data_IF_878695068947
#
_entry.id   IF_878695068947
#
_cell.length_a   1.000
_cell.length_b   1.000
_cell.length_c   1.000
_cell.angle_alpha   90.00
_cell.angle_beta   90.00
_cell.angle_gamma   90.00
#
_symmetry.space_group_name_H-M   'P 1'
#
loop_
_entity.id
_entity.type
_entity.pdbx_description
1 polymer ?
#
# COMPACT_ATOMS: atom_id res chain seq x y z
N UNK A 1 -11.99 -0.52 -56.71
CA UNK A 1 -12.87 -1.59 -56.01
C UNK A 1 -12.53 -0.86 -54.44
N UNK A 2 -11.91 0.81 -54.21
CA UNK A 2 -12.05 0.84 -52.42
C UNK A 2 -12.21 2.50 -52.56
N UNK A 3 -13.34 2.67 -53.05
CA UNK A 3 -13.92 4.17 -52.79
C UNK A 3 -15.24 4.25 -52.68
N UNK A 4 -16.14 2.83 -52.26
CA UNK A 4 -17.91 3.01 -51.96
C UNK A 4 -18.15 2.59 -50.35
N UNK A 5 -16.65 2.55 -49.71
CA UNK A 5 -17.57 2.08 -48.41
C UNK A 5 -17.27 2.79 -47.49
N UNK A 6 -16.41 4.09 -47.75
CA UNK A 6 -16.88 5.25 -46.70
C UNK A 6 -17.77 6.36 -47.05
N UNK A 7 -18.79 6.30 -47.63
CA UNK A 7 -20.29 6.90 -47.83
C UNK A 7 -21.50 6.52 -47.30
N UNK A 8 -21.70 5.31 -46.64
CA UNK A 8 -22.54 4.80 -45.48
C UNK A 8 -22.03 4.95 -43.80
N UNK A 9 -21.34 5.63 -43.50
CA UNK A 9 -21.32 5.66 -42.06
C UNK A 9 -21.54 7.09 -41.53
N UNK A 10 -21.41 8.09 -42.82
CA UNK A 10 -22.24 9.53 -42.36
C UNK A 10 -23.38 10.12 -42.14
N UNK A 11 -24.43 9.62 -42.47
CA UNK A 11 -25.56 9.02 -41.81
C UNK A 11 -26.71 8.83 -40.72
N UNK A 12 -26.01 8.18 -39.80
CA UNK A 12 -26.64 7.83 -38.68
C UNK A 12 -26.22 8.62 -37.08
N UNK A 13 -25.57 9.56 -37.35
CA UNK A 13 -24.92 10.42 -35.90
C UNK A 13 -25.97 11.73 -35.75
N UNK A 14 -26.91 11.57 -37.01
CA UNK A 14 -27.62 13.17 -36.66
C UNK A 14 -29.15 13.23 -36.56
N UNK A 15 -29.72 12.52 -35.60
CA UNK A 15 -30.82 12.86 -34.91
C UNK A 15 -31.47 12.10 -33.77
N UNK A 16 -30.81 12.70 -32.66
CA UNK A 16 -30.75 12.99 -31.41
C UNK A 16 -30.69 13.91 -30.25
N UNK A 17 -31.30 14.90 -30.34
CA UNK A 17 -30.63 16.33 -30.21
C UNK A 17 -32.73 17.17 -30.38
N UNK A 18 -33.35 17.04 -29.44
CA UNK A 18 -34.36 18.36 -29.07
C UNK A 18 -35.68 16.90 -28.47
N UNK A 19 -35.47 17.40 -27.00
CA UNK A 19 -37.12 17.35 -26.63
C UNK A 19 -36.79 16.86 -24.97
N UNK A 20 -36.68 18.49 -24.23
CA UNK A 20 -37.49 18.55 -22.78
C UNK A 20 -37.20 19.98 -22.35
N UNK A 21 -38.27 21.12 -22.44
CA UNK A 21 -38.53 21.54 -21.82
C UNK A 21 -39.83 21.87 -21.18
N UNK A 22 -40.22 22.50 -20.17
CA UNK A 22 -41.66 22.90 -19.62
C UNK A 22 -41.97 21.71 -18.69
N UNK A 23 -42.16 21.98 -17.29
CA UNK A 23 -42.73 23.00 -16.88
C UNK A 23 -42.74 23.31 -15.16
N UNK A 24 -42.88 23.95 -14.71
CA UNK A 24 -42.84 24.66 -13.40
C UNK A 24 -44.19 24.05 -12.71
N UNK A 25 -44.67 23.79 -11.20
CA UNK A 25 -45.46 23.66 -10.87
C UNK A 25 -45.31 23.89 -9.19
N UNK A 26 -45.88 24.62 -8.32
CA UNK A 26 -45.62 25.60 -7.08
C UNK A 26 -46.66 24.86 -6.25
N UNK A 27 -47.02 24.41 -5.38
CA UNK A 27 -47.76 23.88 -4.85
C UNK A 27 -47.16 23.54 -3.05
N UNK A 28 -47.74 24.96 -1.96
CA UNK A 28 -47.49 24.55 -0.73
C UNK A 28 -48.28 23.66 0.38
N UNK A 29 -47.97 23.71 1.39
CA UNK A 29 -48.51 23.79 2.79
C UNK A 29 -49.53 22.51 2.74
N UNK A 30 -49.81 21.74 4.36
CA UNK A 30 -49.27 22.10 5.64
C UNK A 30 -49.88 20.81 6.77
N UNK A 31 -49.17 21.37 7.93
CA UNK A 31 -49.85 20.53 9.17
C UNK A 31 -50.02 18.95 9.33
N UNK A 32 -49.49 19.07 10.54
CA UNK A 32 -50.13 18.64 11.67
C UNK A 32 -49.62 17.03 12.24
N UNK A 33 -48.57 17.08 13.19
CA UNK A 33 -49.16 16.47 14.82
C UNK A 33 -49.25 14.99 15.10
N UNK A 34 -48.30 14.55 16.25
CA UNK A 34 -48.76 13.75 17.44
C UNK A 34 -48.91 12.37 17.17
N UNK A 35 -48.29 11.28 17.56
CA UNK A 35 -48.35 10.80 18.96
C UNK A 35 -46.99 10.08 19.55
N UNK A 36 -46.82 10.34 20.50
CA UNK A 36 -45.57 9.79 21.41
C UNK A 36 -45.76 7.79 21.34
N UNK A 37 -44.71 6.74 21.47
CA UNK A 37 -44.44 6.45 22.67
C UNK A 37 -43.41 5.91 22.60
N UNK A 38 -43.16 5.94 24.35
CA UNK A 38 -41.48 5.57 24.53
C UNK A 38 -41.95 4.03 24.21
N UNK A 39 -40.95 3.27 24.46
CA UNK A 39 -40.73 2.22 25.19
C UNK A 39 -38.62 2.01 24.95
N UNK A 40 -37.96 2.29 25.97
CA UNK A 40 -37.15 2.03 26.72
C UNK A 40 -36.85 0.53 26.64
N UNK A 41 -35.55 0.13 25.94
CA UNK A 41 -34.85 -1.25 25.99
C UNK A 41 -33.82 -0.98 26.50
N UNK A 42 -33.17 -1.02 27.54
CA UNK A 42 -31.91 -0.93 28.24
C UNK A 42 -31.49 -2.63 27.09
N UNK A 43 -30.51 -2.37 26.36
CA UNK A 43 -29.69 -3.74 25.90
C UNK A 43 -28.02 -3.38 25.99
N UNK A 44 -27.98 -3.95 27.29
CA UNK A 44 -26.19 -4.26 27.40
C UNK A 44 -25.46 -5.28 26.66
N UNK A 45 -25.85 -4.97 25.34
CA UNK A 45 -24.67 -5.68 24.63
C UNK A 45 -23.16 -5.76 24.80
N UNK A 46 -22.77 -7.13 25.45
CA UNK A 46 -21.43 -7.30 25.42
C UNK A 46 -21.26 -7.37 24.76
N UNK A 47 -19.86 -6.44 24.20
CA UNK A 47 -18.75 -6.40 22.93
C UNK A 47 -18.65 -7.86 22.98
N UNK A 48 -18.72 -9.41 23.15
CA UNK A 48 -18.04 -10.47 23.04
C UNK A 48 -17.52 -9.99 21.14
N UNK A 49 -15.91 -10.03 21.37
CA UNK A 49 -14.84 -10.12 20.37
C UNK A 49 -15.05 -11.73 19.70
N UNK A 50 -15.91 -11.75 18.61
CA UNK A 50 -16.03 -13.33 17.72
C UNK A 50 -14.36 -12.91 17.48
N UNK A 51 -13.42 -14.00 17.72
CA UNK A 51 -12.35 -14.21 17.37
C UNK A 51 -13.30 -15.19 16.20
N UNK A 52 -12.77 -14.58 14.87
CA UNK A 52 -13.29 -15.58 14.31
C UNK A 52 -12.55 -16.43 13.92
N UNK A 53 -13.03 -17.75 14.46
CA UNK A 53 -11.89 -19.12 14.37
C UNK A 53 -11.70 -19.07 12.82
N UNK A 54 -10.58 -18.69 11.91
CA UNK A 54 -9.57 -19.02 10.47
C UNK A 54 -9.90 -20.36 10.37
N UNK A 55 -11.29 -20.81 9.83
CA UNK A 55 -11.30 -21.94 8.74
C UNK A 55 -10.90 -22.27 7.82
N UNK A 56 -9.90 -22.84 7.81
CA UNK A 56 -9.32 -23.00 6.60
C UNK A 56 -9.98 -23.37 5.41
N UNK A 57 -9.78 -23.02 4.26
CA UNK A 57 -10.24 -23.71 3.07
C UNK A 57 -10.49 -24.88 3.10
N UNK A 58 -11.94 -25.92 2.80
CA UNK A 58 -11.39 -27.01 1.94
C UNK A 58 -11.22 -27.23 0.53
N UNK A 59 -10.07 -27.89 0.52
CA UNK A 59 -9.43 -28.00 -1.10
C UNK A 59 -9.97 -29.23 -1.26
N UNK A 60 -10.24 -29.89 -2.32
CA UNK A 60 -10.67 -31.55 -2.78
C UNK A 60 -9.05 -31.89 -3.05
N UNK A 61 -8.97 -33.01 -1.84
CA UNK A 61 -7.94 -33.85 -2.01
C UNK A 61 -6.59 -33.24 -1.02
N UNK A 62 -6.49 -32.42 -0.53
CA UNK A 62 -5.58 -31.61 0.09
C UNK A 62 -6.09 -31.65 1.71
N UNK A 63 -5.21 -32.21 2.85
CA UNK A 63 -5.36 -32.48 3.93
C UNK A 63 -4.92 -31.23 4.55
N UNK A 64 -5.73 -30.27 5.27
CA UNK A 64 -5.03 -29.29 6.17
C UNK A 64 -4.13 -29.67 7.29
N UNK A 65 -3.07 -28.56 7.54
CA UNK A 65 -2.27 -28.60 8.57
C UNK A 65 -2.50 -27.53 9.71
N UNK A 66 -1.94 -26.62 9.17
CA UNK A 66 -1.82 -25.17 10.09
C UNK A 66 -2.00 -24.21 9.50
N UNK A 67 -2.10 -23.10 10.16
CA UNK A 67 -2.18 -21.86 9.01
C UNK A 67 -0.68 -20.75 9.82
N UNK A 68 -0.17 -19.78 9.11
CA UNK A 68 0.73 -19.39 9.03
C UNK A 68 0.26 -18.32 10.42
N UNK A 69 0.92 -18.27 11.67
CA UNK A 69 0.93 -17.09 12.74
C UNK A 69 1.26 -15.90 11.78
N UNK A 70 0.57 -15.15 12.50
CA UNK A 70 0.87 -13.20 12.04
C UNK A 70 0.19 -12.37 13.05
N UNK A 71 1.46 -11.10 13.19
CA UNK A 71 0.92 -10.42 14.59
C UNK A 71 0.25 -9.36 14.12
N UNK A 72 0.53 -8.74 13.10
CA UNK A 72 0.30 -7.43 12.45
C UNK A 72 -0.75 -7.47 11.49
N UNK A 73 -0.29 -8.40 10.64
CA UNK A 73 -0.81 -8.12 9.21
C UNK A 73 -2.34 -8.68 9.43
N UNK A 74 -3.25 -7.79 8.67
CA UNK A 74 -4.19 -8.53 8.48
C UNK A 74 -4.77 -9.03 6.77
N UNK A 75 -4.11 -8.25 6.30
CA UNK A 75 -4.60 -8.63 4.71
C UNK A 75 -4.43 -9.36 3.76
N UNK A 76 -3.93 -10.86 4.24
CA UNK A 76 -3.76 -11.64 3.71
C UNK A 76 -3.73 -13.14 5.05
N UNK A 77 -4.29 -14.23 4.63
CA UNK A 77 -3.74 -15.53 5.62
C UNK A 77 -3.08 -16.88 4.54
N UNK A 78 -2.19 -17.32 5.03
CA UNK A 78 -1.84 -18.32 4.10
C UNK A 78 -1.85 -20.12 5.26
N UNK A 79 -2.69 -20.79 4.66
CA UNK A 79 -3.03 -22.20 4.93
C UNK A 79 -1.95 -22.90 4.59
N UNK A 80 -1.57 -24.03 5.52
CA UNK A 80 -0.50 -25.08 4.82
C UNK A 80 -1.37 -26.09 5.16
N UNK A 81 -1.02 -27.27 3.84
CA UNK A 81 -1.93 -28.65 3.41
C UNK A 81 -0.61 -29.36 3.42
N UNK A 82 -1.24 -30.98 3.68
CA UNK A 82 0.39 -32.59 3.19
C UNK A 82 1.01 -32.12 2.01
N UNK A 83 2.05 -32.68 1.68
CA UNK A 83 2.72 -32.62 0.74
C UNK A 83 3.56 -31.20 0.28
N UNK A 84 3.30 -29.81 0.95
CA UNK A 84 3.45 -28.86 1.07
C UNK A 84 2.70 -27.79 0.29
N UNK A 85 1.54 -28.42 -0.34
CA UNK A 85 0.36 -27.13 -1.23
C UNK A 85 0.41 -25.77 0.02
N UNK A 86 0.32 -24.97 -0.25
CA UNK A 86 -0.08 -23.83 0.95
C UNK A 86 -1.20 -23.09 0.16
N UNK A 87 -2.15 -22.87 -0.01
CA UNK A 87 -3.30 -21.68 -0.12
C UNK A 87 -2.85 -20.59 0.37
N UNK A 88 -2.81 -19.01 -0.46
CA UNK A 88 -2.60 -17.94 0.25
C UNK A 88 -4.25 -16.82 0.02
N UNK A 89 -4.72 -16.75 1.20
CA UNK A 89 -6.12 -15.90 0.64
C UNK A 89 -5.89 -14.53 1.03
N UNK A 90 -5.84 -13.87 -0.05
CA UNK A 90 -5.22 -11.86 0.16
C UNK A 90 -7.14 -11.57 0.11
N UNK A 91 -7.23 -10.54 1.05
CA UNK A 91 -8.72 -9.73 1.50
C UNK A 91 -8.59 -9.18 0.00
N UNK A 92 -9.86 -9.23 -0.03
CA UNK A 92 -10.64 -8.40 -0.78
C UNK A 92 -10.02 -8.66 -2.44
N UNK A 93 -9.25 -9.91 -2.42
CA UNK A 93 -8.61 -9.97 -3.91
C UNK A 93 -8.96 -11.60 -3.88
N UNK A 94 -8.11 -12.25 -4.39
CA UNK A 94 -8.20 -13.81 -4.92
C UNK A 94 -7.46 -14.80 -4.04
N UNK A 95 -7.59 -16.42 -4.25
CA UNK A 95 -7.01 -17.21 -3.96
C UNK A 95 -6.16 -17.72 -4.77
N UNK A 96 -4.35 -17.71 -4.32
CA UNK A 96 -3.65 -18.39 -4.84
C UNK A 96 -3.11 -19.75 -4.39
N UNK A 97 -2.95 -20.46 -5.02
CA UNK A 97 -2.68 -22.32 -4.60
C UNK A 97 -1.06 -22.23 -5.09
N UNK A 98 -0.02 -22.42 -3.91
CA UNK A 98 1.30 -22.67 -4.48
C UNK A 98 1.51 -24.12 -4.57
N UNK A 99 1.53 -24.54 -5.34
CA UNK A 99 1.99 -25.77 -5.70
C UNK A 99 3.44 -26.52 -5.86
N UNK A 100 3.56 -27.39 -5.23
CA UNK A 100 5.29 -27.46 -4.98
C UNK A 100 5.80 -28.43 -6.35
N UNK A 101 7.21 -27.95 -6.74
CA UNK A 101 8.00 -28.54 -8.00
C UNK A 101 7.40 -29.51 -8.56
N UNK A 102 7.27 -30.59 -7.21
CA UNK A 102 7.29 -31.94 -7.61
C UNK A 102 5.69 -32.52 -7.68
N UNK A 103 4.69 -32.05 -7.50
CA UNK A 103 3.36 -32.20 -7.11
C UNK A 103 2.48 -31.69 -8.51
N UNK A 104 1.13 -32.40 -8.78
CA UNK A 104 0.37 -32.35 -9.70
C UNK A 104 -0.72 -31.37 -9.21
N UNK A 105 -1.14 -30.13 -9.96
CA UNK A 105 -2.15 -29.65 -9.31
C UNK A 105 -3.26 -30.38 -9.65
N UNK A 106 -4.34 -30.25 -8.00
CA UNK A 106 -5.18 -30.78 -7.30
C UNK A 106 -6.83 -31.00 -8.79
N UNK A 107 -7.20 -32.03 -8.27
CA UNK A 107 -8.48 -31.83 -9.69
C UNK A 107 -9.52 -31.23 -8.52
N UNK A 108 -10.36 -30.35 -9.05
CA UNK A 108 -11.93 -30.20 -8.73
C UNK A 108 -11.80 -28.69 -8.13
N UNK A 109 -10.83 -28.19 -8.34
CA UNK A 109 -10.50 -26.80 -7.55
C UNK A 109 -11.58 -25.39 -7.98
N UNK A 110 -11.66 -24.57 -7.15
CA UNK A 110 -12.66 -23.22 -7.58
C UNK A 110 -11.92 -23.02 -8.40
N UNK A 111 -12.98 -22.36 -9.63
CA UNK A 111 -12.21 -21.52 -10.72
C UNK A 111 -11.51 -20.08 -10.06
N UNK A 112 -11.80 -19.67 -9.20
CA UNK A 112 -11.27 -18.53 -8.50
C UNK A 112 -9.47 -18.49 -8.40
N UNK A 113 -9.15 -19.67 -8.11
CA UNK A 113 -8.23 -20.09 -7.11
C UNK A 113 -7.36 -19.94 -8.19
N UNK A 114 -6.30 -19.10 -8.08
CA UNK A 114 -5.10 -18.67 -9.29
C UNK A 114 -3.62 -19.80 -8.87
N UNK A 115 -3.11 -20.79 -9.77
CA UNK A 115 -2.23 -21.69 -9.07
C UNK A 115 -0.88 -20.98 -9.47
N UNK A 116 -0.25 -20.91 -8.52
CA UNK A 116 0.96 -20.61 -8.20
C UNK A 116 1.95 -21.64 -8.46
N UNK A 117 2.83 -22.42 -9.81
CA UNK A 117 3.36 -23.80 -9.93
C UNK A 117 5.13 -23.01 -9.16
N UNK A 118 5.62 -23.78 -8.44
CA UNK A 118 7.22 -23.43 -8.52
C UNK A 118 7.96 -24.75 -9.12
N UNK A 119 9.18 -24.47 -9.24
CA UNK A 119 9.31 -22.75 -8.94
C UNK A 119 9.28 -21.47 -9.82
N UNK A 120 9.05 -20.44 -8.64
CA UNK A 120 8.66 -18.99 -9.11
C UNK A 120 10.51 -18.33 -9.04
N UNK A 121 10.80 -18.46 -10.25
CA UNK A 121 11.98 -18.16 -10.53
C UNK A 121 12.38 -17.07 -11.47
N UNK A 122 11.24 -17.15 -12.36
CA UNK A 122 11.63 -15.92 -13.32
C UNK A 122 10.24 -14.75 -13.10
N UNK A 123 10.20 -13.95 -11.81
CA UNK A 123 9.27 -13.20 -11.81
C UNK A 123 9.22 -11.93 -12.12
N UNK A 124 8.39 -11.36 -12.80
CA UNK A 124 8.28 -10.02 -13.07
C UNK A 124 7.68 -8.95 -12.04
N UNK A 125 8.63 -8.35 -11.68
CA UNK A 125 7.97 -7.53 -10.04
C UNK A 125 8.08 -5.96 -10.50
N UNK A 126 6.43 -5.30 -10.61
CA UNK A 126 5.92 -4.23 -10.99
C UNK A 126 5.93 -3.32 -9.17
N UNK A 127 5.24 -4.33 -8.46
CA UNK A 127 5.23 -3.69 -7.29
C UNK A 127 6.33 -3.36 -6.27
N UNK A 128 6.50 -1.91 -6.60
CA UNK A 128 7.78 -1.56 -5.96
C UNK A 128 7.90 -1.77 -4.64
N UNK A 129 7.11 -1.73 -3.88
CA UNK A 129 7.10 -2.41 -2.33
C UNK A 129 7.84 -3.33 -2.02
N UNK A 130 7.53 -4.28 -2.57
CA UNK A 130 7.53 -5.60 -2.37
C UNK A 130 9.17 -5.96 -2.52
N UNK A 131 10.10 -5.26 -3.23
CA UNK A 131 11.79 -5.58 -3.47
C UNK A 131 12.17 -6.14 -2.52
N UNK A 132 12.12 -4.79 -1.42
CA UNK A 132 12.90 -4.92 -0.54
C UNK A 132 12.61 -6.20 0.52
N UNK A 133 11.19 -6.77 0.39
CA UNK A 133 10.70 -8.02 0.94
C UNK A 133 11.22 -9.37 0.51
N UNK A 134 11.45 -9.60 -1.10
CA UNK A 134 12.45 -10.22 -1.66
C UNK A 134 13.79 -9.98 -0.81
N UNK A 135 14.45 -9.00 -1.30
CA UNK A 135 15.36 -8.67 -0.31
C UNK A 135 15.84 -9.22 0.69
N UNK A 136 15.31 -8.57 1.90
CA UNK A 136 15.04 -9.35 3.26
C UNK A 136 15.49 -10.88 3.38
N UNK A 137 15.06 -11.70 2.48
CA UNK A 137 15.24 -13.27 2.61
C UNK A 137 15.64 -13.41 1.72
N UNK A 138 16.28 -12.59 0.95
CA UNK A 138 17.18 -13.46 -0.10
C UNK A 138 17.06 -14.29 -1.11
N UNK A 139 15.89 -13.51 -1.68
CA UNK A 139 15.66 -13.82 -2.67
C UNK A 139 15.14 -13.11 -4.28
N UNK A 140 16.08 -12.06 -4.17
CA UNK A 140 16.04 -11.43 -5.40
C UNK A 140 16.48 -11.98 -6.13
N UNK A 141 17.11 -13.30 -6.35
CA UNK A 141 17.48 -13.76 -7.89
C UNK A 141 16.72 -14.85 -7.93
N UNK A 142 15.33 -15.11 -7.77
CA UNK A 142 14.18 -15.20 -8.04
C UNK A 142 13.53 -14.26 -9.18
N UNK A 143 13.85 -12.80 -9.06
CA UNK A 143 13.39 -11.27 -9.84
C UNK A 143 13.74 -11.66 -11.23
N UNK A 144 13.15 -12.09 -12.32
CA UNK A 144 13.84 -11.77 -13.54
C UNK A 144 13.61 -10.44 -14.28
N UNK A 145 12.69 -9.87 -14.04
CA UNK A 145 11.92 -8.63 -14.99
C UNK A 145 11.42 -7.71 -13.81
N UNK A 146 11.69 -6.51 -13.92
CA UNK A 146 11.09 -5.50 -13.30
C UNK A 146 10.22 -4.11 -14.02
N UNK A 147 9.53 -3.90 -13.31
CA UNK A 147 8.77 -2.89 -13.94
C UNK A 147 8.96 -1.26 -13.86
N UNK A 148 10.17 -1.61 -12.91
CA UNK A 148 11.30 0.03 -12.43
C UNK A 148 12.22 0.03 -13.22
N UNK A 149 12.80 0.87 -13.24
CA UNK A 149 14.09 1.06 -14.56
C UNK A 149 15.49 1.54 -13.28
N UNK A 150 16.56 0.86 -13.24
CA UNK A 150 17.73 0.67 -12.38
C UNK A 150 18.13 2.02 -11.55
N UNK A 151 17.76 3.08 -12.90
CA UNK A 151 17.59 4.66 -11.53
C UNK A 151 16.68 4.88 -10.86
N UNK A 152 15.43 4.10 -10.71
CA UNK A 152 14.57 4.29 -9.75
C UNK A 152 14.58 3.30 -8.73
N UNK A 153 15.07 2.20 -8.86
CA UNK A 153 15.77 1.67 -7.12
C UNK A 153 16.62 2.05 -6.45
N UNK A 154 16.27 2.27 -5.10
CA UNK A 154 17.10 2.45 -3.77
C UNK A 154 17.60 1.23 -3.10
N UNK A 155 17.74 0.33 -3.78
CA UNK A 155 17.81 -1.15 -3.19
C UNK A 155 19.26 -1.89 -3.84
N UNK A 156 19.99 -1.85 -2.94
CA UNK A 156 21.25 -1.70 -3.91
C UNK A 156 21.23 -3.09 -4.72
N UNK A 157 20.67 -4.03 -3.83
CA UNK A 157 21.24 -5.82 -4.66
C UNK A 157 20.06 -5.51 -5.88
N UNK A 158 19.11 -5.05 -5.68
CA UNK A 158 17.98 -4.69 -6.52
C UNK A 158 19.16 -3.94 -8.02
N UNK A 159 19.22 -2.62 -7.57
CA UNK A 159 20.07 -2.04 -8.37
C UNK A 159 21.37 -2.94 -9.30
N UNK A 160 22.69 -3.57 -8.42
CA UNK A 160 23.11 -4.13 -9.20
C UNK A 160 23.02 -5.37 -10.00
N UNK A 161 21.72 -6.25 -9.56
CA UNK A 161 20.93 -7.07 -10.48
C UNK A 161 20.71 -6.57 -11.32
N UNK A 162 20.02 -5.43 -11.78
CA UNK A 162 19.72 -4.64 -13.09
C UNK A 162 20.92 -4.30 -14.29
N UNK A 163 22.24 -3.77 -13.17
CA UNK A 163 23.14 -3.30 -14.00
C UNK A 163 24.37 -4.56 -14.52
N UNK A 164 23.83 -6.04 -13.75
CA UNK A 164 24.59 -6.79 -14.08
C UNK A 164 24.34 -8.10 -15.53
N UNK A 165 22.80 -7.63 -15.41
CA UNK A 165 21.73 -7.78 -16.78
C UNK A 165 21.32 -9.14 -15.77
N UNK A 166 20.93 -9.06 -14.50
CA UNK A 166 20.27 -10.46 -14.11
C UNK A 166 18.79 -9.81 -13.68
N UNK A 167 18.31 -9.08 -13.44
CA UNK A 167 17.03 -8.56 -14.12
C UNK A 167 16.74 -7.52 -14.63
N UNK A 168 15.89 -8.03 -15.59
CA UNK A 168 15.10 -6.92 -17.20
C UNK A 168 14.77 -5.93 -16.73
N UNK A 169 14.54 -4.74 -17.42
CA UNK A 169 13.05 -4.04 -17.77
C UNK A 169 12.73 -4.17 -18.26
N UNK A 170 11.21 -4.51 -18.13
CA UNK A 170 10.24 -5.18 -19.20
C UNK A 170 8.67 -3.97 -19.02
N UNK A 171 9.04 -3.17 -18.76
CA UNK A 171 8.09 -1.88 -19.14
C UNK A 171 7.24 -1.66 -17.62
N UNK A 172 6.74 -0.86 -17.28
CA UNK A 172 6.16 -0.23 -16.43
C UNK A 172 4.81 -1.31 -16.25
N UNK A 173 3.95 -1.17 -14.85
CA UNK A 173 2.80 -1.96 -14.77
C UNK A 173 1.77 -1.53 -15.67
N UNK A 174 1.75 -0.51 -16.67
CA UNK A 174 0.70 -0.04 -17.52
C UNK A 174 0.81 -0.27 -18.98
N UNK A 175 2.33 -0.60 -18.80
CA UNK A 175 3.03 -0.59 -20.10
C UNK A 175 3.89 -1.95 -20.52
N UNK A 176 3.71 -2.93 -19.95
CA UNK A 176 5.01 -3.80 -19.69
C UNK A 176 4.98 -4.58 -21.46
N UNK A 177 6.33 -5.22 -21.23
CA UNK A 177 7.01 -5.81 -22.62
C UNK A 177 6.14 -7.03 -22.40
N UNK A 178 5.23 -7.43 -23.23
CA UNK A 178 4.81 -8.33 -23.36
C UNK A 178 5.67 -9.55 -24.07
N UNK A 179 6.60 -9.18 -24.81
CA UNK A 179 7.62 -10.29 -25.86
C UNK A 179 8.56 -10.50 -24.77
N UNK A 180 8.87 -9.65 -23.79
CA UNK A 180 9.93 -9.98 -22.73
C UNK A 180 9.21 -11.22 -22.23
N UNK A 181 7.82 -10.65 -21.23
CA UNK A 181 7.42 -11.76 -20.49
C UNK A 181 7.51 -12.87 -21.26
N UNK A 182 7.17 -13.49 -22.46
CA UNK A 182 6.72 -14.82 -22.44
C UNK A 182 8.55 -15.30 -23.20
N UNK A 183 9.41 -13.90 -23.63
CA UNK A 183 10.78 -14.93 -23.86
C UNK A 183 11.62 -15.27 -22.79
N UNK A 184 10.99 -14.47 -21.76
CA UNK A 184 11.86 -14.45 -20.54
C UNK A 184 11.10 -15.73 -19.53
N UNK A 185 10.62 -16.33 -20.10
CA UNK A 185 9.24 -17.63 -19.24
C UNK A 185 8.86 -17.01 -18.06
N UNK A 186 8.28 -15.86 -18.13
CA UNK A 186 7.35 -15.24 -16.85
C UNK A 186 6.83 -16.39 -16.22
N UNK A 187 6.83 -16.56 -14.82
CA UNK A 187 6.10 -17.86 -14.14
C UNK A 187 5.38 -16.83 -13.03
N UNK A 188 5.44 -15.92 -12.84
CA UNK A 188 4.19 -14.81 -11.84
C UNK A 188 4.81 -13.90 -12.25
N UNK A 189 3.91 -12.82 -12.48
CA UNK A 189 3.59 -11.06 -12.21
C UNK A 189 3.50 -10.47 -11.34
N UNK A 190 3.95 -9.82 -10.08
CA UNK A 190 3.76 -9.26 -9.14
C UNK A 190 3.44 -7.59 -9.64
N UNK A 191 1.98 -7.58 -9.30
CA UNK A 191 1.38 -6.42 -9.33
C UNK A 191 1.16 -5.37 -8.27
N UNK A 192 1.19 -4.10 -8.03
CA UNK A 192 0.54 -3.01 -7.13
C UNK A 192 -0.89 -2.90 -7.66
N UNK A 193 -1.50 -2.27 -6.77
CA UNK A 193 -3.33 -2.16 -7.00
C UNK A 193 -3.17 -1.36 -7.76
N UNK A 194 -2.49 -0.37 -8.29
CA UNK A 194 -2.33 0.19 -9.43
C UNK A 194 -2.57 0.09 -10.72
N UNK A 195 -2.34 -1.53 -10.81
CA UNK A 195 -2.97 -2.55 -12.08
C UNK A 195 -4.61 -2.07 -12.11
N UNK A 196 -5.43 -1.79 -10.83
CA UNK A 196 -6.48 -2.09 -11.12
C UNK A 196 -7.27 -0.49 -11.81
N UNK A 197 -6.48 0.16 -12.11
CA UNK A 197 -6.90 0.88 -12.73
C UNK A 197 -6.50 1.09 -14.20
N UNK A 198 -5.89 0.10 -14.95
CA UNK A 198 -5.15 -0.34 -15.93
C UNK A 198 -5.85 -1.87 -15.83
N UNK A 199 -7.34 -2.21 -16.02
CA UNK A 199 -7.32 -3.76 -15.95
C UNK A 199 -7.13 -4.40 -17.22
N UNK A 200 -7.19 -3.57 -18.49
CA UNK A 200 -7.02 -4.85 -19.14
C UNK A 200 -5.39 -5.49 -19.29
N UNK A 201 -4.70 -4.33 -18.57
CA UNK A 201 -3.26 -4.92 -19.12
C UNK A 201 -2.99 -6.33 -18.24
N UNK A 202 -3.50 -5.97 -17.08
CA UNK A 202 -4.27 -7.49 -16.01
C UNK A 202 -4.43 -8.44 -17.02
N UNK A 203 -5.63 -8.40 -17.87
CA UNK A 203 -6.40 -9.19 -18.62
C UNK A 203 -5.00 -9.96 -19.72
N UNK A 204 -4.44 -8.98 -20.10
CA UNK A 204 -3.19 -9.20 -21.42
C UNK A 204 -2.16 -10.15 -20.80
N UNK A 205 -1.34 -10.20 -19.14
CA UNK A 205 -1.00 -10.64 -18.62
C UNK A 205 -1.28 -12.41 -18.87
N UNK A 206 -2.88 -12.52 -18.20
CA UNK A 206 -3.57 -13.55 -17.52
C UNK A 206 -3.70 -14.34 -19.07
N UNK A 207 -4.23 -13.61 -20.10
CA UNK A 207 -4.22 -14.42 -21.45
C UNK A 207 -3.37 -14.86 -22.16
N UNK A 208 -1.60 -14.46 -21.54
CA UNK A 208 -0.93 -15.47 -22.01
C UNK A 208 -0.31 -16.65 -20.76
N UNK A 209 -0.91 -16.84 -20.14
CA UNK A 209 -0.60 -17.93 -19.22
C UNK A 209 0.01 -17.54 -18.29
N UNK A 210 0.14 -16.02 -17.57
CA UNK A 210 1.25 -16.05 -16.69
C UNK A 210 -0.14 -15.68 -15.30
N UNK A 211 0.02 -15.99 -14.46
CA UNK A 211 -0.44 -15.73 -13.13
C UNK A 211 -0.49 -14.27 -12.63
N UNK A 212 -1.04 -13.30 -12.26
CA UNK A 212 -1.27 -12.33 -11.69
C UNK A 212 -1.44 -12.10 -9.89
N UNK A 213 -0.30 -11.78 -9.45
CA UNK A 213 -0.16 -11.59 -7.87
C UNK A 213 -0.59 -10.53 -7.98
N UNK A 214 -1.55 -9.37 -7.32
CA UNK A 214 -1.58 -8.14 -6.45
C UNK A 214 -1.48 -7.73 -5.01
N UNK A 215 0.09 -7.05 -4.92
CA UNK A 215 0.67 -6.55 -3.40
C UNK A 215 -0.51 -6.05 -2.78
N UNK A 216 -1.08 -6.09 -1.83
CA UNK A 216 -2.09 -5.33 -0.91
C UNK A 216 -1.53 -5.03 0.13
N UNK A 217 0.00 -5.27 0.48
CA UNK A 217 0.82 -4.43 1.94
C UNK A 217 0.62 -3.32 1.65
N UNK A 218 0.34 -1.80 0.83
CA UNK A 218 0.10 -1.15 0.69
C UNK A 218 -1.01 -0.49 2.07
N UNK A 219 -2.32 -1.47 2.27
CA UNK A 219 -3.65 -1.23 2.69
C UNK A 219 -3.40 -1.79 3.98
N UNK A 220 -2.48 -2.25 4.99
CA UNK A 220 -1.91 -2.41 6.02
C UNK A 220 -2.52 -1.15 6.95
N UNK A 221 -2.60 -1.17 7.65
CA UNK A 221 -3.67 0.30 8.55
C UNK A 221 -1.61 0.24 9.92
N UNK A 222 -1.19 -1.08 10.15
CA UNK A 222 -0.20 -1.53 11.10
C UNK A 222 1.27 -1.59 10.11
N UNK A 223 1.77 -0.52 10.66
CA UNK A 223 3.71 -0.41 10.03
C UNK A 223 4.28 -1.75 9.89
N UNK A 224 3.82 -2.58 10.90
CA UNK A 224 4.70 -3.62 11.01
C UNK A 224 3.83 -4.56 10.04
N UNK A 225 2.81 -4.49 10.43
CA UNK A 225 2.21 -5.58 9.04
C UNK A 225 1.92 -5.28 7.91
N UNK A 226 2.38 -3.94 7.57
CA UNK A 226 3.46 -3.78 5.80
C UNK A 226 4.55 -5.13 5.77
N UNK A 227 5.40 -4.99 6.77
CA UNK A 227 6.49 -5.89 6.65
C UNK A 227 6.64 -6.89 6.84
N UNK A 228 5.33 -7.30 7.57
CA UNK A 228 4.67 -9.08 7.73
C UNK A 228 4.62 -9.60 6.37
N UNK A 229 3.88 -8.79 5.75
CA UNK A 229 3.81 -9.45 4.10
C UNK A 229 5.14 -9.90 3.23
N UNK A 230 6.52 -9.99 4.44
CA UNK A 230 7.90 -10.78 3.76
C UNK A 230 7.26 -12.24 4.02
N UNK A 231 6.13 -12.81 5.02
CA UNK A 231 5.78 -13.92 5.29
C UNK A 231 4.71 -14.98 3.88
N UNK A 232 4.84 -13.63 3.63
CA UNK A 232 3.72 -14.02 2.30
C UNK A 232 4.28 -14.70 1.36
N UNK A 233 5.44 -13.86 0.43
CA UNK A 233 6.52 -13.71 0.03
C UNK A 233 7.55 -14.87 0.14
N UNK A 234 7.71 -15.13 1.18
CA UNK A 234 8.62 -16.57 1.85
C UNK A 234 7.73 -17.67 1.35
N UNK A 235 6.62 -17.96 1.38
CA UNK A 235 5.67 -19.00 1.69
C UNK A 235 5.15 -19.05 0.29
N UNK A 236 5.42 -18.70 -0.62
CA UNK A 236 5.74 -18.64 -2.46
C UNK A 236 6.86 -19.55 -2.47
N UNK A 237 7.79 -18.82 -2.04
CA UNK A 237 9.35 -19.30 -2.09
C UNK A 237 10.05 -20.50 -1.20
N UNK A 238 9.39 -21.36 -0.36
CA UNK A 238 9.82 -21.62 0.57
C UNK A 238 11.33 -21.20 1.85
N UNK A 239 10.41 -19.91 1.80
CA UNK A 239 11.98 -19.59 2.66
C UNK A 239 10.83 -18.78 4.11
N UNK A 240 10.50 -19.35 4.48
CA UNK A 240 9.58 -19.26 5.54
C UNK A 240 10.11 -18.95 7.25
N UNK A 241 11.50 -19.68 7.38
CA UNK A 241 12.49 -19.78 8.48
C UNK A 241 13.21 -18.32 8.33
N UNK A 242 13.07 -17.86 7.36
CA UNK A 242 14.30 -16.82 6.69
C UNK A 242 13.51 -15.91 7.00
N UNK A 243 12.21 -15.51 6.84
CA UNK A 243 11.23 -14.57 6.76
C UNK A 243 10.34 -14.43 8.30
N UNK A 244 10.72 -15.25 9.13
CA UNK A 244 10.30 -15.64 10.37
C UNK A 244 11.40 -14.63 11.33
N UNK A 245 12.55 -15.05 11.07
CA UNK A 245 13.83 -14.59 11.96
C UNK A 245 14.23 -12.96 11.62
N UNK A 246 13.65 -12.70 10.05
CA UNK A 246 13.56 -11.54 9.80
C UNK A 246 12.90 -10.70 10.46
N UNK A 247 11.59 -10.87 10.45
CA UNK A 247 10.49 -10.32 10.87
C UNK A 247 10.61 -9.57 12.39
N UNK A 248 10.99 -11.16 13.39
CA UNK A 248 10.92 -10.71 14.57
C UNK A 248 12.06 -9.73 15.04
N UNK A 249 13.30 -9.87 13.95
CA UNK A 249 14.34 -8.54 14.28
C UNK A 249 13.12 -7.49 14.05
N UNK A 250 12.49 -6.81 13.16
CA UNK A 250 11.91 -5.82 12.78
C UNK A 250 10.72 -5.57 14.02
N UNK A 251 10.28 -6.44 14.51
CA UNK A 251 9.04 -6.42 15.32
C UNK A 251 9.70 -6.03 16.73
N UNK A 252 10.47 -5.73 17.24
CA UNK A 252 11.85 -5.31 18.40
C UNK A 252 11.67 -4.00 18.85
N UNK A 253 11.45 -3.06 17.88
CA UNK A 253 11.24 -1.58 17.96
C UNK A 253 9.93 -1.08 18.59
N UNK A 254 9.05 -2.29 18.50
CA UNK A 254 7.39 -2.01 19.47
C UNK A 254 7.63 -2.28 20.68
N UNK A 255 8.52 -3.43 20.99
CA UNK A 255 8.90 -4.13 22.34
C UNK A 255 9.73 -3.18 23.12
N UNK A 256 10.36 -2.74 22.36
CA UNK A 256 11.19 -1.14 23.03
C UNK A 256 10.49 -0.52 23.59
N UNK A 257 9.53 0.18 22.53
CA UNK A 257 8.72 1.71 22.82
C UNK A 257 7.33 1.06 23.59
N UNK A 258 7.32 -0.06 23.64
CA UNK A 258 5.70 -0.51 24.20
C UNK A 258 5.43 0.05 25.96
N UNK A 259 6.41 0.88 26.86
CA UNK A 259 6.23 1.08 27.77
C UNK A 259 6.84 2.46 28.20
N UNK A 260 6.84 3.52 26.80
CA UNK A 260 7.42 4.71 26.69
C UNK A 260 5.58 5.42 26.41
N UNK A 261 6.22 6.52 27.43
CA UNK A 261 4.71 7.43 27.99
C UNK A 261 4.77 8.34 27.00
N UNK A 262 3.48 8.74 26.13
CA UNK A 262 3.60 9.62 24.71
C UNK A 262 4.17 11.06 25.64
N UNK A 263 4.77 11.51 24.36
CA UNK A 263 5.14 13.25 24.44
C UNK A 263 4.50 14.40 24.18
N UNK A 264 3.26 13.53 24.15
CA UNK A 264 1.82 14.81 23.21
C UNK A 264 2.72 15.45 22.36
N UNK A 265 3.65 15.49 22.23
CA UNK A 265 4.26 16.74 21.01
C UNK A 265 3.60 15.88 19.66
N UNK A 266 2.93 17.00 19.05
CA UNK A 266 2.49 16.77 17.65
C UNK A 266 2.94 17.59 15.70
N UNK A 267 2.76 16.21 15.56
CA UNK A 267 3.27 15.98 13.96
C UNK A 267 2.70 16.24 12.48
N UNK A 268 3.15 17.27 12.01
CA UNK A 268 2.55 17.17 10.75
C UNK A 268 2.87 16.46 9.67
N UNK A 269 2.84 15.25 8.68
CA UNK A 269 3.59 14.53 7.64
C UNK A 269 2.72 14.81 6.51
N UNK A 270 3.40 15.45 5.36
CA UNK A 270 2.56 16.30 4.32
C UNK A 270 3.56 16.41 3.23
N UNK A 271 3.44 16.45 1.92
CA UNK A 271 4.25 16.92 0.75
C UNK A 271 3.31 17.92 0.24
N UNK A 272 3.93 19.19 -0.30
CA UNK A 272 3.07 20.11 -1.47
C UNK A 272 3.34 19.57 -2.81
N UNK A 273 1.67 19.16 -3.51
CA UNK A 273 1.71 18.77 -4.69
C UNK A 273 2.11 20.04 -6.15
N UNK A 274 1.93 19.35 -6.77
CA UNK A 274 2.36 20.68 -8.19
C UNK A 274 1.46 21.58 -8.62
N UNK A 275 0.02 21.44 -7.95
CA UNK A 275 -0.83 22.56 -7.96
C UNK A 275 -0.98 23.38 -7.32
N UNK A 276 0.05 22.86 -5.66
CA UNK A 276 -0.24 23.82 -4.91
C UNK A 276 -0.66 23.32 -3.14
N UNK A 277 -1.62 22.56 -3.85
CA UNK A 277 -2.49 21.44 -3.11
C UNK A 277 -1.71 20.39 -1.71
N UNK A 278 -1.60 20.31 -0.14
CA UNK A 278 -0.81 19.99 0.36
C UNK A 278 -1.65 18.47 0.58
N UNK A 279 -1.04 17.15 0.64
CA UNK A 279 -1.46 15.94 0.64
C UNK A 279 -0.84 15.40 1.68
N UNK A 280 -1.89 15.00 3.10
CA UNK A 280 -1.83 14.47 3.94
C UNK A 280 -2.19 12.91 4.04
N UNK A 281 -1.88 12.64 5.27
CA UNK A 281 -2.53 11.06 5.66
C UNK A 281 -3.51 10.89 6.33
N UNK A 282 -5.22 10.10 5.67
CA UNK A 282 -5.89 10.09 6.55
C UNK A 282 -5.39 8.84 8.08
N UNK A 283 -6.29 9.34 8.97
CA UNK A 283 -5.74 9.11 10.79
C UNK A 283 -5.76 7.33 10.89
N UNK A 284 -5.98 7.00 9.90
CA UNK A 284 -6.24 5.06 9.73
C UNK A 284 -4.72 4.87 8.97
N UNK A 285 -4.39 5.57 8.47
CA UNK A 285 -3.04 5.39 7.63
C UNK A 285 -1.66 4.81 8.24
N UNK A 286 -1.01 4.14 7.83
CA UNK A 286 0.26 3.49 8.97
C UNK A 286 1.38 4.57 9.45
N UNK A 287 1.54 5.68 8.74
CA UNK A 287 1.95 6.63 9.05
C UNK A 287 1.35 7.48 10.50
N UNK A 288 0.55 8.04 10.51
CA UNK A 288 -0.40 8.31 11.66
C UNK A 288 -0.11 7.03 12.83
N UNK A 289 0.05 6.00 12.53
CA UNK A 289 0.13 4.71 13.62
C UNK A 289 1.58 4.73 14.33
N UNK A 290 2.71 5.05 12.63
CA UNK A 290 4.08 4.84 13.48
C UNK A 290 4.08 6.24 14.53
N UNK A 291 3.43 7.68 14.10
CA UNK A 291 3.85 8.95 15.11
C UNK A 291 3.53 8.33 16.35
N UNK A 292 2.49 7.51 16.65
CA UNK A 292 1.81 7.20 17.67
C UNK A 292 2.69 6.25 18.81
N UNK A 293 2.96 5.25 17.96
CA UNK A 293 3.61 4.18 18.32
C UNK A 293 5.49 4.96 19.01
N UNK A 294 5.32 5.87 18.27
CA UNK A 294 6.40 6.49 18.49
C UNK A 294 6.89 7.46 19.72
N UNK A 295 5.48 7.84 20.22
CA UNK A 295 5.08 8.19 21.43
C UNK A 295 5.08 10.17 20.83
N UNK A 296 4.67 10.36 19.53
CA UNK A 296 4.06 11.49 19.38
C UNK A 296 2.30 11.37 19.24
N UNK A 297 1.81 12.78 18.74
CA UNK A 297 0.15 13.03 17.74
C UNK A 297 0.74 13.17 16.94
N UNK A 298 -0.38 12.46 16.10
CA UNK A 298 -0.47 13.13 14.47
C UNK A 298 -1.86 14.32 14.52
N UNK A 299 -1.52 15.28 14.27
CA UNK A 299 -2.18 16.86 13.89
C UNK A 299 -3.38 16.44 12.95
N UNK A 300 -3.31 15.16 12.19
CA UNK A 300 -4.99 15.11 11.62
C UNK A 300 -5.27 13.69 11.50
N UNK A 301 -5.68 13.22 13.43
CA UNK A 301 -6.14 12.35 14.25
C UNK A 301 -7.20 12.34 13.92
N UNK A 302 -8.37 13.11 13.40
CA UNK A 302 -9.59 12.92 13.36
C UNK A 302 -10.08 12.63 11.86
N UNK A 303 -8.87 13.07 10.85
CA UNK A 303 -9.01 13.34 9.42
C UNK A 303 -9.46 11.78 8.78
N UNK A 304 -11.04 11.61 8.46
CA UNK A 304 -11.80 10.36 7.80
C UNK A 304 -11.72 10.88 6.48
N UNK A 305 -12.06 10.12 5.20
CA UNK A 305 -12.33 10.36 3.83
C UNK A 305 -12.86 9.23 3.60
N UNK A 306 -14.18 8.67 3.62
CA UNK A 306 -14.70 7.60 2.95
C UNK A 306 -15.04 7.68 1.80
N UNK A 307 -15.47 8.78 0.93
CA UNK A 307 -15.23 8.84 -0.33
C UNK A 307 -14.39 8.18 -1.36
N UNK A 308 -13.26 8.18 -0.77
CA UNK A 308 -11.79 7.74 -1.23
C UNK A 308 -11.27 6.54 -0.56
N UNK A 309 -10.69 5.11 -1.21
CA UNK A 309 -10.24 4.29 -0.83
C UNK A 309 -8.30 4.82 -0.84
N UNK A 310 -8.25 5.78 -0.80
CA UNK A 310 -6.66 6.16 -1.14
C UNK A 310 -6.64 6.75 0.36
N UNK A 311 -5.33 6.11 1.13
CA UNK A 311 -5.06 6.31 2.25
C UNK A 311 -4.05 8.33 2.28
N UNK A 312 -4.30 8.92 0.89
CA UNK A 312 -3.69 10.40 1.49
C UNK A 312 -5.55 11.13 1.00
N UNK A 313 -5.09 12.39 1.27
CA UNK A 313 -6.41 13.71 1.67
C UNK A 313 -5.32 14.55 1.19
N UNK A 314 -6.05 15.46 -0.10
CA UNK A 314 -5.81 16.46 -0.53
C UNK A 314 -6.42 17.68 0.24
N UNK A 315 -5.71 18.41 0.86
CA UNK A 315 -6.30 19.87 1.50
C UNK A 315 -5.83 20.95 0.97
N UNK A 316 -6.79 22.28 0.76
CA UNK A 316 -5.78 23.55 0.59
C UNK A 316 -4.98 23.66 1.90
N UNK A 317 -3.82 24.62 1.38
CA UNK A 317 -2.99 25.44 2.48
C UNK A 317 -3.20 25.88 3.25
N UNK A 318 -4.49 26.82 3.01
CA UNK A 318 -5.07 27.50 4.40
C UNK A 318 -5.80 26.78 5.12
N UNK A 319 -6.25 25.30 5.04
CA UNK A 319 -7.27 24.25 5.48
C UNK A 319 -5.53 23.80 6.65
N UNK A 320 -4.74 23.30 5.79
CA UNK A 320 -3.17 22.96 6.52
C UNK A 320 -3.24 23.40 7.35
N UNK A 321 -2.93 24.83 6.98
CA UNK A 321 -2.30 26.27 8.25
C UNK A 321 -3.39 26.35 9.56
N UNK A 322 -4.38 26.15 9.00
CA UNK A 322 -5.42 26.28 10.07
C UNK A 322 -5.43 24.86 10.92
N UNK A 323 -4.64 23.61 10.55
CA UNK A 323 -4.68 22.51 11.58
C UNK A 323 -3.43 22.34 12.11
N UNK A 324 -2.21 22.78 11.28
CA UNK A 324 -0.84 22.43 11.59
C UNK A 324 0.04 23.82 12.09
N UNK A 325 -0.53 24.58 12.31
CA UNK A 325 0.65 26.23 12.56
C UNK A 325 0.91 25.97 13.35
N UNK A 326 0.62 25.44 14.59
CA UNK A 326 1.20 24.99 15.81
C UNK A 326 1.76 23.89 16.42
N UNK A 327 1.79 22.97 14.99
CA UNK A 327 2.54 22.11 15.04
C UNK A 327 3.20 21.71 16.11
N UNK A 328 4.42 20.66 16.41
CA UNK A 328 5.83 21.14 17.06
C UNK A 328 6.54 20.37 15.85
N UNK A 329 6.13 19.89 15.72
CA UNK A 329 7.31 18.87 14.22
C UNK A 329 6.45 19.33 12.98
N UNK A 330 7.34 19.60 11.71
CA UNK A 330 6.70 19.21 10.05
C UNK A 330 7.83 18.16 9.58
N UNK A 331 6.97 16.95 9.51
CA UNK A 331 8.10 15.99 8.51
C UNK A 331 7.61 16.40 6.74
N UNK A 332 8.32 16.42 6.11
CA UNK A 332 7.97 16.46 4.61
C UNK A 332 8.61 15.17 3.89
N UNK A 333 7.58 14.61 2.85
CA UNK A 333 7.46 13.28 2.25
C UNK A 333 8.32 13.57 1.04
N UNK A 334 9.37 13.38 1.26
CA UNK A 334 10.13 13.99 -0.39
C UNK A 334 10.12 12.12 -1.42
N UNK A 335 9.24 11.35 -0.86
CA UNK A 335 9.54 10.02 -1.67
C UNK A 335 8.51 10.02 -2.81
N UNK A 336 7.35 11.49 -2.83
CA UNK A 336 6.36 11.79 -3.97
C UNK A 336 7.30 12.95 -4.50
N UNK A 337 7.70 13.77 -3.43
CA UNK A 337 8.28 15.21 -4.49
C UNK A 337 9.84 15.40 -4.14
N UNK A 338 10.35 16.31 -4.35
CA UNK A 338 11.81 16.69 -4.17
C UNK A 338 12.02 16.66 -2.85
N UNK A 339 13.36 16.37 -2.56
CA UNK A 339 13.74 17.03 -1.22
C UNK A 339 13.90 18.01 -0.92
N UNK A 340 13.56 18.25 0.12
CA UNK A 340 14.17 19.79 0.82
C UNK A 340 15.14 19.44 1.54
N UNK A 341 15.90 20.77 1.50
CA UNK A 341 17.33 20.47 2.31
C UNK A 341 17.42 21.76 3.12
N UNK A 342 16.63 22.90 2.81
CA UNK A 342 16.76 24.27 3.38
C UNK A 342 15.28 24.56 3.34
N UNK A 343 15.16 25.44 4.39
CA UNK A 343 13.79 26.49 5.32
C UNK A 343 13.50 27.20 3.85
N UNK A 344 14.13 27.59 2.86
CA UNK A 344 13.78 28.54 1.61
C UNK A 344 13.37 27.42 0.59
N UNK A 345 13.59 26.68 0.29
CA UNK A 345 12.86 25.24 -0.46
C UNK A 345 11.44 25.13 -0.02
N UNK A 346 10.46 24.98 1.36
CA UNK A 346 9.81 24.66 2.17
C UNK A 346 9.16 26.09 1.89
N UNK A 347 9.37 27.02 2.16
CA UNK A 347 8.92 28.42 1.67
C UNK A 347 8.38 28.67 0.68
N UNK A 348 9.69 28.37 -0.39
CA UNK A 348 9.15 28.62 -1.77
C UNK A 348 8.30 27.86 -2.61
N UNK A 349 7.86 26.88 -1.41
CA UNK A 349 6.17 26.00 -2.30
C UNK A 349 5.59 27.44 -1.67
N UNK A 350 5.22 28.03 -0.58
CA UNK A 350 4.10 28.87 -0.27
C UNK A 350 4.52 29.50 1.44
N UNK A 351 4.96 31.07 0.81
CA UNK A 351 4.92 31.95 1.91
C UNK A 351 4.51 31.62 3.75
N UNK A 352 3.18 30.91 3.27
CA UNK A 352 2.70 30.99 4.59
C UNK A 352 3.44 29.71 5.78
N UNK A 353 4.29 28.88 4.99
CA UNK A 353 4.85 28.29 5.82
C UNK A 353 6.33 28.80 6.64
N UNK A 354 6.29 30.48 6.84
CA UNK A 354 7.08 31.49 7.73
C UNK A 354 6.59 31.31 9.21
N UNK A 355 5.15 31.23 8.96
CA UNK A 355 4.41 31.49 10.35
C UNK A 355 4.04 30.34 10.59
N UNK A 356 4.25 28.97 10.25
CA UNK A 356 4.61 27.78 11.00
C UNK A 356 5.37 27.51 12.51
N UNK A 357 4.95 27.18 13.31
CA UNK A 357 5.70 27.27 14.38
C UNK A 357 7.23 26.38 14.56
N UNK A 358 6.99 25.32 13.81
CA UNK A 358 8.02 24.20 13.61
C UNK A 358 9.26 24.86 13.02
N UNK A 359 8.74 25.55 11.97
CA UNK A 359 9.77 26.42 10.73
C UNK A 359 10.43 27.46 12.01
N UNK A 360 9.73 28.11 12.55
CA UNK A 360 10.56 29.54 13.35
C UNK A 360 11.22 28.56 14.65
N UNK A 361 10.99 27.52 15.08
CA UNK A 361 11.48 26.47 16.14
C UNK A 361 12.89 25.86 15.45
N UNK A 362 13.05 25.57 13.91
CA UNK A 362 14.05 24.74 14.09
C UNK A 362 13.38 23.14 13.53
N UNK A 363 12.32 23.06 13.71
CA UNK A 363 11.75 21.41 14.01
C UNK A 363 11.29 21.29 12.60
N UNK A 364 11.64 21.47 11.53
CA UNK A 364 11.42 20.82 10.41
C UNK A 364 12.31 19.78 9.94
N UNK A 365 11.72 18.69 9.27
CA UNK A 365 12.42 17.35 9.29
C UNK A 365 11.91 17.17 7.44
N UNK A 366 13.17 16.20 7.08
CA UNK A 366 12.43 15.77 5.57
C UNK A 366 12.83 13.96 5.38
N UNK A 367 12.43 13.70 5.07
CA UNK A 367 12.33 11.89 4.40
C UNK A 367 13.43 11.49 3.40
N UNK A 368 14.10 10.99 3.43
CA UNK A 368 14.67 10.18 2.44
C UNK A 368 14.03 9.78 0.94
N UNK A 369 14.37 9.57 -0.21
CA UNK A 369 13.27 9.35 -1.07
C UNK A 369 13.12 7.97 -1.47
N UNK A 370 13.68 7.24 -0.74
CA UNK A 370 14.07 5.54 -0.59
C UNK A 370 12.63 5.46 0.16
N UNK A 371 11.84 5.77 1.04
CA UNK A 371 10.97 5.58 2.11
C UNK A 371 9.79 4.69 1.73
N UNK A 372 8.83 4.74 0.39
CA UNK A 372 8.12 4.01 0.09
C UNK A 372 8.64 2.53 -0.41
N UNK A 373 10.16 2.58 -0.86
CA UNK A 373 10.81 1.06 -1.15
C UNK A 373 11.17 0.48 0.02
N UNK A 374 11.47 0.68 1.12
CA UNK A 374 11.67 0.60 2.35
C UNK A 374 10.95 -0.17 3.24
N UNK A 375 10.19 -1.41 2.78
CA UNK A 375 8.67 -1.63 3.32
C UNK A 375 9.78 -2.95 4.62
N UNK A 376 10.46 -3.20 3.68
CA UNK A 376 11.17 -4.09 4.80
C UNK A 376 11.79 -3.74 6.18
N UNK A 377 11.95 -2.25 6.26
CA UNK A 377 13.00 -1.76 7.63
C UNK A 377 11.99 -0.31 8.20
N UNK A 378 10.49 -0.56 7.98
CA UNK A 378 9.55 0.52 8.63
C UNK A 378 9.68 0.66 10.16
N UNK A 379 10.13 0.02 10.56
CA UNK A 379 10.22 0.26 11.96
C UNK A 379 11.74 1.14 11.99
N UNK A 380 12.75 1.45 11.36
CA UNK A 380 13.78 2.42 11.65
C UNK A 380 13.07 3.70 11.41
N UNK A 381 11.76 3.90 10.76
CA UNK A 381 11.06 5.40 10.80
C UNK A 381 10.37 5.68 11.90
N UNK A 382 9.82 4.40 12.85
CA UNK A 382 9.42 4.47 13.97
C UNK A 382 10.28 5.14 14.89
N UNK A 383 12.09 4.86 14.79
CA UNK A 383 12.81 4.93 15.76
C UNK A 383 13.52 6.13 15.47
N UNK A 384 13.14 6.99 14.33
CA UNK A 384 13.49 8.36 13.95
C UNK A 384 12.68 9.20 14.32
N UNK A 385 11.41 8.86 14.14
CA UNK A 385 10.30 9.89 14.94
C UNK A 385 10.61 9.68 16.34
N UNK A 386 10.59 8.55 16.60
CA UNK A 386 11.01 8.69 18.30
C UNK A 386 12.22 9.32 18.77
N UNK A 387 13.27 9.36 18.19
CA UNK A 387 14.58 10.29 18.17
C UNK A 387 14.10 11.98 18.05
N UNK A 388 13.69 11.91 16.80
CA UNK A 388 12.65 13.31 16.81
C UNK A 388 12.58 14.11 17.85
N UNK A 389 11.31 13.03 18.02
CA UNK A 389 10.22 13.47 19.18
C UNK A 389 11.23 13.58 20.67
N UNK A 390 12.36 12.53 21.43
CA UNK A 390 13.54 13.09 22.30
C UNK A 390 14.17 13.50 22.19
N UNK A 391 14.26 14.59 21.14
CA UNK A 391 15.87 15.31 21.39
C UNK A 391 17.38 14.21 21.20
N UNK A 392 16.96 12.96 20.20
CA UNK A 392 17.90 11.80 19.97
C UNK A 392 19.06 12.65 18.58
N UNK A 393 20.26 12.01 18.82
CA UNK A 393 21.21 11.68 17.96
C UNK A 393 20.57 11.90 16.52
N UNK A 394 20.98 12.76 15.44
CA UNK A 394 20.56 12.76 14.39
C UNK A 394 21.52 12.26 13.17
N UNK A 395 22.39 11.51 13.48
CA UNK A 395 23.61 9.85 13.15
C UNK A 395 23.05 8.87 13.12
N UNK A 396 21.76 8.79 14.44
CA UNK A 396 21.55 7.58 14.15
C UNK A 396 20.19 7.01 13.38
N UNK A 397 19.32 8.18 12.91
CA UNK A 397 18.44 8.31 11.76
C UNK A 397 18.42 7.83 10.50
N UNK A 398 17.94 7.17 9.94
CA UNK A 398 17.80 5.98 8.37
C UNK A 398 16.96 7.10 7.60
N UNK A 399 15.84 7.63 7.40
CA UNK A 399 15.10 8.17 6.83
C UNK A 399 14.75 9.39 7.25
N UNK A 400 15.29 9.92 8.76
CA UNK A 400 14.85 11.23 8.63
C UNK A 400 16.54 12.57 9.06
N UNK A 401 15.88 14.06 8.38
CA UNK A 401 17.28 14.49 8.39
C UNK A 401 16.39 15.82 8.84
N UNK A 402 16.92 16.72 9.83
CA UNK A 402 16.52 18.19 9.64
C UNK A 402 17.08 18.92 8.55
N UNK A 403 15.91 19.71 8.24
CA UNK A 403 15.79 20.57 7.26
C UNK A 403 16.73 22.09 7.37
N UNK A 404 17.77 22.74 7.34
CA UNK A 404 18.69 23.60 7.25
C UNK A 404 17.98 24.72 7.37
#
# INVERSE_FOLDING_TARGET
MRRKIYQRIIIVLSLIVIISCGLNGCGSQDDSASDQMEQSVTDEGEKEGAEQENVAPEIAGLDYEEAMALDYAEGFHVYYYKDGYKLIDVKDDRQYLVVPEKEEVPDGLDENIVILQQPLDHIYLAATSAMALFDAVDAIGTIRMSGTQASGWYIDHAVQAMESGDILFAGKYSEPDYEMLINEDCDLAIESTMILHTPKVQEMIEDLGIPVFIDRSSYETHPLGRTEWVKLYAAMLDKEDEADSFFQEQAKVIEELKDFKNTEKTVAFFYVSTDGTVVVRKSEDYIPNMIEIAGGRYVFEDLKNEESDSAAVNISMEEFYAAAQDADYLIYNSSIDNPIERIEDLTAKDELFKDFKAVREGNVWCTGKYLYQATDIVGNLITDIHLMLTDGEEEQMTFLYRVE
#
